data_IF_770853993730
#
_entry.id   IF_770853993730
#
_cell.length_a   1.000
_cell.length_b   1.000
_cell.length_c   1.000
_cell.angle_alpha   90.00
_cell.angle_beta   90.00
_cell.angle_gamma   90.00
#
_symmetry.space_group_name_H-M   'P 1'
#
loop_
_entity.id
_entity.type
_entity.pdbx_description
1 polymer ?
#
# COMPACT_ATOMS: atom_id res chain seq x y z
N UNK A 1 7.98 32.81 7.58
CA UNK A 1 8.61 31.03 7.89
C UNK A 1 8.36 30.42 6.43
N UNK A 2 9.57 30.59 6.04
CA UNK A 2 9.93 29.46 4.51
C UNK A 2 9.01 28.27 4.89
N UNK A 3 8.57 27.84 4.70
CA UNK A 3 8.15 26.26 4.09
C UNK A 3 9.71 25.58 3.23
N UNK A 4 9.43 24.42 4.54
CA UNK A 4 10.70 23.44 3.51
C UNK A 4 10.12 22.36 2.59
N UNK A 5 10.90 22.48 1.17
CA UNK A 5 10.68 21.82 0.17
C UNK A 5 9.62 20.25 0.89
N UNK A 6 10.14 19.73 1.49
CA UNK A 6 8.94 18.21 1.79
C UNK A 6 7.72 18.52 3.05
N UNK A 7 7.54 19.80 3.84
CA UNK A 7 6.43 20.06 4.13
C UNK A 7 5.49 20.80 2.89
N UNK A 8 6.32 21.16 1.35
CA UNK A 8 4.65 21.78 0.48
C UNK A 8 4.73 20.62 0.31
N UNK A 9 5.70 19.02 -0.28
CA UNK A 9 4.95 18.16 -0.71
C UNK A 9 4.03 17.57 -0.32
N UNK A 10 4.12 17.65 1.12
CA UNK A 10 3.41 16.38 2.41
C UNK A 10 2.14 17.34 2.38
N UNK A 11 1.75 18.53 2.13
CA UNK A 11 0.85 19.45 2.35
C UNK A 11 -0.16 18.80 0.76
N UNK A 12 0.85 19.56 -0.33
CA UNK A 12 0.45 18.68 -1.64
C UNK A 12 -0.55 17.19 -1.42
N UNK A 13 0.19 16.24 -0.94
CA UNK A 13 0.04 14.68 -1.36
C UNK A 13 -1.27 15.06 -0.58
N UNK A 14 -1.65 15.59 1.20
CA UNK A 14 -2.41 15.73 1.85
C UNK A 14 -4.01 16.47 1.36
N UNK A 15 -3.50 17.23 0.16
CA UNK A 15 -4.62 18.10 -0.24
C UNK A 15 -5.12 16.77 -1.36
N UNK A 16 -4.28 16.17 -2.25
CA UNK A 16 -4.75 15.43 -3.16
C UNK A 16 -5.82 14.28 -2.74
N UNK A 17 -5.40 13.70 -1.18
CA UNK A 17 -6.06 12.59 -0.38
C UNK A 17 -7.54 13.21 -0.28
N UNK A 18 -7.75 14.19 0.29
CA UNK A 18 -8.62 14.79 0.79
C UNK A 18 -9.70 14.70 -0.54
N UNK A 19 -9.21 15.31 -1.64
CA UNK A 19 -9.79 15.91 -2.76
C UNK A 19 -10.32 14.28 -3.72
N UNK A 20 -9.43 13.74 -3.15
CA UNK A 20 -10.06 12.00 -3.95
C UNK A 20 -11.31 11.14 -3.05
N UNK A 21 -11.18 11.54 -1.59
CA UNK A 21 -12.03 11.59 -0.64
C UNK A 21 -13.06 11.81 -0.91
N UNK A 22 -13.33 13.04 -1.28
CA UNK A 22 -14.53 14.07 -1.65
C UNK A 22 -14.84 13.43 -2.55
N UNK A 23 -14.08 13.20 -3.96
CA UNK A 23 -14.77 12.76 -4.95
C UNK A 23 -15.78 11.43 -4.85
N UNK A 24 -15.07 10.26 -4.24
CA UNK A 24 -15.79 9.32 -3.93
C UNK A 24 -16.84 9.72 -3.30
N UNK A 25 -16.80 10.42 -1.87
CA UNK A 25 -18.36 10.59 -1.68
C UNK A 25 -19.21 11.65 -2.48
N UNK A 26 -18.99 12.32 -2.79
CA UNK A 26 -19.96 12.92 -3.80
C UNK A 26 -20.08 12.01 -5.03
N UNK A 27 -19.14 10.91 -5.45
CA UNK A 27 -19.54 10.20 -6.82
C UNK A 27 -19.31 11.08 -7.97
N UNK A 28 -18.18 11.54 -8.18
CA UNK A 28 -17.93 12.70 -8.94
C UNK A 28 -16.65 11.73 -9.54
N UNK A 29 -17.14 10.95 -11.13
CA UNK A 29 -16.36 9.92 -11.10
C UNK A 29 -15.15 10.45 -12.20
N UNK A 30 -14.92 12.04 -12.78
CA UNK A 30 -13.98 12.81 -13.09
C UNK A 30 -12.84 13.07 -12.51
N UNK A 31 -13.52 13.43 -11.20
CA UNK A 31 -12.40 14.43 -10.36
C UNK A 31 -11.89 13.04 -9.72
N UNK A 32 -12.42 11.83 -9.37
CA UNK A 32 -11.76 10.25 -8.66
C UNK A 32 -10.41 10.10 -9.65
N UNK A 33 -10.99 9.92 -11.39
CA UNK A 33 -10.36 9.43 -12.24
C UNK A 33 -9.02 10.44 -12.35
N UNK A 34 -8.98 11.99 -12.22
CA UNK A 34 -7.66 12.84 -12.24
C UNK A 34 -6.79 12.31 -10.94
N UNK A 35 -7.26 12.62 -9.80
CA UNK A 35 -7.71 12.98 -8.13
C UNK A 35 -6.46 11.75 -8.02
N UNK A 36 -6.87 10.26 -8.31
CA UNK A 36 -6.06 8.65 -7.78
C UNK A 36 -4.99 8.57 -8.72
N UNK A 37 -4.70 8.98 -9.79
CA UNK A 37 -3.69 8.55 -10.26
C UNK A 37 -2.02 9.43 -10.17
N UNK A 38 -2.96 11.25 -9.54
CA UNK A 38 -1.99 12.09 -8.93
C UNK A 38 -1.38 12.09 -7.63
N UNK A 39 -2.02 11.15 -6.83
CA UNK A 39 -1.21 10.41 -5.25
C UNK A 39 -0.63 9.88 -5.07
N UNK A 40 0.15 8.84 -6.28
CA UNK A 40 0.84 8.39 -6.08
C UNK A 40 2.41 9.07 -6.84
N UNK A 41 2.85 9.72 -7.73
CA UNK A 41 3.44 10.70 -8.26
C UNK A 41 4.08 11.71 -6.64
N UNK A 42 2.59 12.42 -6.56
CA UNK A 42 2.93 13.48 -5.38
C UNK A 42 3.72 12.66 -4.46
N UNK A 43 3.45 11.31 -3.91
CA UNK A 43 3.82 10.72 -2.63
C UNK A 43 5.61 10.46 -3.07
N UNK A 44 5.76 10.16 -4.52
CA UNK A 44 7.04 9.96 -5.11
C UNK A 44 7.94 11.23 -4.73
N UNK A 45 7.23 12.58 -5.16
CA UNK A 45 7.79 13.86 -5.26
C UNK A 45 8.82 14.02 -3.48
N UNK A 46 7.51 13.66 -2.70
CA UNK A 46 7.52 13.47 -1.22
C UNK A 46 8.84 12.92 -0.98
N UNK A 47 9.09 11.50 -1.39
CA UNK A 47 10.02 10.60 -0.98
C UNK A 47 11.53 12.00 -1.84
N UNK A 48 10.91 11.86 -3.10
CA UNK A 48 12.37 12.84 -3.19
C UNK A 48 12.93 14.25 -2.62
N UNK A 49 11.97 15.14 -2.11
CA UNK A 49 12.22 16.01 -1.45
C UNK A 49 12.84 15.81 -0.06
N UNK A 50 12.61 14.85 0.77
CA UNK A 50 13.08 14.29 1.83
C UNK A 50 14.21 14.26 2.18
N UNK A 51 15.22 14.44 2.43
CA UNK A 51 16.84 13.68 2.64
C UNK A 51 16.92 12.39 3.19
N UNK A 52 17.33 11.61 2.14
CA UNK A 52 17.59 10.04 2.41
C UNK A 52 18.84 9.63 2.47
N UNK A 53 19.85 9.40 3.32
CA UNK A 53 21.10 9.31 3.35
C UNK A 53 20.98 7.97 2.90
N UNK A 54 20.16 7.34 2.71
CA UNK A 54 20.44 5.57 1.66
C UNK A 54 19.87 5.80 0.18
N UNK A 55 20.45 6.53 -0.54
CA UNK A 55 20.24 6.05 -1.90
C UNK A 55 19.54 5.12 -2.50
N UNK A 56 20.22 3.70 -2.52
CA UNK A 56 19.88 2.67 -2.75
C UNK A 56 18.14 2.32 -2.38
N UNK A 57 17.76 2.47 -0.89
CA UNK A 57 16.61 2.53 -0.49
C UNK A 57 15.57 3.24 -0.63
N UNK A 58 16.36 4.63 -0.95
CA UNK A 58 15.09 5.49 -1.86
C UNK A 58 14.95 5.03 -3.55
N UNK A 59 15.63 4.42 -3.83
CA UNK A 59 15.27 3.81 -5.77
C UNK A 59 14.50 2.82 -5.33
N UNK A 60 14.56 1.79 -4.34
CA UNK A 60 13.77 0.77 -4.32
C UNK A 60 12.44 1.13 -3.70
N UNK A 61 12.37 2.27 -2.97
CA UNK A 61 10.72 2.64 -2.77
C UNK A 61 9.93 3.33 -3.82
N UNK A 62 11.32 4.17 -4.43
CA UNK A 62 10.42 4.77 -5.59
C UNK A 62 9.93 3.93 -6.50
N UNK A 63 10.70 2.71 -7.38
CA UNK A 63 10.26 1.85 -8.02
C UNK A 63 8.80 0.96 -7.44
N UNK A 64 8.46 0.81 -6.04
CA UNK A 64 7.46 0.12 -5.53
C UNK A 64 6.20 1.30 -6.19
N UNK A 65 6.48 2.72 -5.76
CA UNK A 65 5.79 3.52 -6.04
C UNK A 65 5.16 3.37 -7.46
N UNK A 66 6.17 3.59 -8.56
CA UNK A 66 5.63 3.64 -9.92
C UNK A 66 5.27 1.96 -10.67
N UNK A 67 5.44 1.17 -9.82
CA UNK A 67 4.54 -0.28 -10.09
C UNK A 67 3.12 0.21 -9.34
N UNK A 68 2.67 0.82 -8.44
CA UNK A 68 1.87 1.01 -7.72
C UNK A 68 1.09 2.04 -8.77
N UNK A 69 1.46 2.95 -9.09
CA UNK A 69 1.12 4.03 -10.08
C UNK A 69 0.56 3.24 -11.33
N UNK A 70 1.36 2.37 -12.00
CA UNK A 70 0.98 1.52 -12.91
C UNK A 70 0.00 0.66 -12.94
N UNK A 71 -0.20 0.00 -11.89
CA UNK A 71 -1.03 -0.47 -11.04
C UNK A 71 -2.83 0.32 -11.15
N UNK A 72 -3.05 1.18 -10.86
CA UNK A 72 -4.20 2.40 -10.13
C UNK A 72 -4.60 2.84 -11.79
N UNK A 73 -3.49 3.08 -12.83
CA UNK A 73 -3.78 3.42 -14.09
C UNK A 73 -4.08 2.21 -14.83
N UNK A 74 -3.97 1.14 -15.01
CA UNK A 74 -3.94 0.02 -15.47
C UNK A 74 -5.75 -0.10 -15.03
N UNK A 75 -5.71 -0.60 -13.64
CA UNK A 75 -7.14 -0.43 -13.17
C UNK A 75 -8.04 0.41 -13.74
N UNK A 76 -7.84 1.97 -13.72
CA UNK A 76 -8.67 2.35 -14.24
C UNK A 76 -9.00 2.17 -15.27
N UNK A 77 -7.92 2.28 -16.11
CA UNK A 77 -8.36 1.63 -17.96
C UNK A 77 -8.86 0.53 -18.34
N UNK A 78 -9.29 -0.33 -17.09
CA UNK A 78 -9.93 -1.50 -17.20
C UNK A 78 -11.21 -1.92 -18.11
N UNK A 79 -11.55 -0.56 -18.46
CA UNK A 79 -13.37 -1.21 -19.08
C UNK A 79 -13.75 -1.82 -20.10
N UNK A 80 -14.13 -3.13 -19.41
CA UNK A 80 -14.17 -4.36 -20.32
C UNK A 80 -12.59 -5.07 -21.09
N UNK A 81 -12.07 -4.52 -21.00
CA UNK A 81 -10.44 -5.39 -21.28
C UNK A 81 -10.17 -5.77 -19.70
N UNK A 82 -10.19 -7.67 -19.68
CA UNK A 82 -9.60 -8.62 -19.08
C UNK A 82 -8.12 -8.36 -18.25
N UNK A 83 -7.34 -7.81 -19.75
CA UNK A 83 -5.79 -7.81 -19.90
C UNK A 83 -5.17 -6.74 -19.02
N UNK A 84 -5.86 -5.30 -19.28
CA UNK A 84 -5.96 -4.37 -17.85
C UNK A 84 -5.77 -4.39 -16.43
N UNK A 85 -7.09 -5.08 -16.02
CA UNK A 85 -7.38 -6.09 -15.29
C UNK A 85 -5.78 -6.69 -14.04
N UNK A 86 -5.19 -8.21 -14.98
CA UNK A 86 -4.48 -8.51 -14.91
C UNK A 86 -3.11 -7.69 -15.01
N UNK A 87 -2.87 -6.86 -15.81
CA UNK A 87 -1.70 -5.91 -15.54
C UNK A 87 -1.41 -4.81 -14.43
N UNK A 88 -2.37 -4.74 -13.99
CA UNK A 88 -3.19 -4.29 -12.65
C UNK A 88 -2.81 -4.79 -11.11
N UNK A 89 -3.19 -5.86 -11.50
CA UNK A 89 -2.57 -7.53 -10.71
C UNK A 89 -1.27 -7.31 -10.76
N UNK A 90 -0.73 -7.42 -11.71
CA UNK A 90 0.44 -7.90 -11.54
C UNK A 90 1.62 -6.67 -11.55
N UNK A 91 1.44 -5.67 -11.83
CA UNK A 91 2.07 -4.22 -10.99
C UNK A 91 1.38 -4.16 -9.68
N UNK A 92 0.70 -4.35 -8.93
CA UNK A 92 0.06 -4.32 -7.31
C UNK A 92 1.22 -5.21 -6.85
N UNK A 93 1.19 -6.54 -7.33
CA UNK A 93 1.88 -7.55 -6.66
C UNK A 93 3.15 -7.17 -6.59
N UNK A 94 3.66 -6.78 -7.68
CA UNK A 94 5.27 -6.13 -7.99
C UNK A 94 5.43 -5.09 -6.81
N UNK A 95 4.54 -4.59 -6.20
CA UNK A 95 4.76 -3.52 -5.52
C UNK A 95 4.61 -4.14 -4.05
N UNK A 96 4.42 -4.91 -3.90
CA UNK A 96 3.85 -5.41 -2.74
C UNK A 96 5.43 -6.40 -2.50
N UNK A 97 5.94 -6.95 -3.17
CA UNK A 97 7.28 -7.95 -3.30
C UNK A 97 8.55 -6.48 -3.46
N UNK A 98 8.54 -5.79 -3.93
CA UNK A 98 9.76 -4.24 -3.64
C UNK A 98 9.23 -3.73 -2.05
N UNK A 99 8.08 -3.91 -1.33
CA UNK A 99 8.24 -3.63 -0.02
C UNK A 99 8.74 -4.43 1.17
N UNK A 100 8.35 -5.47 0.28
CA UNK A 100 8.49 -6.60 0.92
C UNK A 100 10.77 -6.52 1.52
N UNK A 101 11.12 -6.28 0.19
CA UNK A 101 12.57 -6.16 -0.17
C UNK A 101 13.02 -5.18 0.39
N UNK A 102 11.98 -3.39 0.74
CA UNK A 102 12.34 -2.71 1.39
C UNK A 102 11.96 -2.91 2.82
N UNK A 103 11.45 -3.35 3.44
CA UNK A 103 11.60 -3.95 4.70
C UNK A 103 12.07 -4.54 5.49
N UNK A 104 13.17 -5.63 4.58
CA UNK A 104 13.79 -6.39 4.76
C UNK A 104 15.04 -5.33 4.67
N UNK A 105 15.36 -4.96 3.82
CA UNK A 105 16.96 -3.82 4.10
C UNK A 105 16.35 -3.15 4.94
N UNK A 106 15.21 -2.42 5.71
CA UNK A 106 15.49 -1.78 6.99
C UNK A 106 15.85 -2.49 8.06
N UNK A 107 15.53 -3.25 8.16
CA UNK A 107 15.51 -4.67 9.60
C UNK A 107 16.68 -5.27 9.50
N UNK A 108 17.73 -4.77 8.30
CA UNK A 108 18.57 -5.67 8.24
C UNK A 108 18.84 -6.84 8.25
N UNK A 109 17.61 -7.60 8.17
CA UNK A 109 17.55 -9.18 8.69
C UNK A 109 17.50 -9.52 9.50
N UNK A 110 17.11 -8.59 10.40
CA UNK A 110 17.03 -8.74 11.78
C UNK A 110 15.16 -8.54 12.40
N UNK A 111 14.77 -10.42 12.47
CA UNK A 111 13.01 -10.74 12.58
C UNK A 111 13.33 -10.43 14.39
N UNK A 112 13.64 -9.84 15.01
CA UNK A 112 13.63 -10.46 16.66
C UNK A 112 12.50 -9.80 17.11
N UNK A 113 11.63 -8.57 16.77
CA UNK A 113 9.87 -8.05 17.06
C UNK A 113 9.02 -9.52 16.78
N UNK A 114 9.41 -10.54 15.48
CA UNK A 114 8.49 -10.90 15.28
C UNK A 114 8.69 -12.22 16.23
N UNK A 115 10.29 -12.58 16.03
CA UNK A 115 11.10 -13.77 16.75
C UNK A 115 9.78 -14.27 18.77
N UNK A 116 10.12 -12.71 18.92
CA UNK A 116 9.75 -12.26 20.25
C UNK A 116 7.87 -12.17 20.74
N UNK A 117 7.18 -12.10 19.30
CA UNK A 117 5.80 -11.68 19.25
C UNK A 117 5.58 -12.75 18.49
N UNK A 118 5.19 -14.10 18.24
CA UNK A 118 4.97 -15.05 17.99
C UNK A 118 2.73 -15.02 17.45
N UNK A 119 2.59 -14.60 18.55
CA UNK A 119 0.83 -14.10 18.61
C UNK A 119 0.92 -13.31 17.42
N UNK A 120 1.65 -12.36 16.86
CA UNK A 120 1.00 -11.40 15.52
C UNK A 120 1.15 -11.90 14.47
N UNK A 121 2.17 -13.21 14.47
CA UNK A 121 2.30 -13.82 13.09
C UNK A 121 1.04 -15.20 13.01
N UNK A 122 0.81 -15.17 13.94
CA UNK A 122 -0.75 -15.95 14.13
C UNK A 122 -2.00 -15.11 14.01
N UNK A 123 -2.27 -14.01 14.45
CA UNK A 123 -3.11 -13.40 14.17
C UNK A 123 -3.05 -12.91 12.47
N UNK A 124 -1.89 -12.70 11.69
CA UNK A 124 -2.33 -12.00 10.45
C UNK A 124 -2.10 -13.41 9.22
N UNK A 125 -1.55 -14.39 10.25
CA UNK A 125 -1.95 -15.85 9.32
C UNK A 125 -3.47 -15.99 9.01
N UNK A 126 -3.95 -16.16 10.19
CA UNK A 126 -5.54 -16.33 10.82
C UNK A 126 -5.92 -15.13 10.21
N UNK A 127 -6.33 -14.11 9.59
CA UNK A 127 -6.96 -13.04 8.90
C UNK A 127 -6.53 -13.44 7.38
N UNK A 128 -5.25 -13.83 7.34
CA UNK A 128 -5.14 -13.96 5.48
C UNK A 128 -5.96 -15.42 5.25
N UNK A 129 -6.05 -16.47 6.36
CA UNK A 129 -6.52 -17.68 5.95
C UNK A 129 -8.53 -17.41 5.82
N UNK A 130 -8.57 -16.24 7.01
CA UNK A 130 -9.82 -16.38 7.10
C UNK A 130 -10.80 -15.43 5.84
N UNK A 131 -9.80 -14.25 5.32
CA UNK A 131 -10.20 -14.29 4.04
C UNK A 131 -10.32 -14.96 2.42
N UNK A 132 -9.45 -15.50 2.66
CA UNK A 132 -9.07 -16.80 2.32
C UNK A 132 -10.15 -18.28 2.05
N UNK A 133 -10.97 -18.39 2.92
CA UNK A 133 -11.76 -18.93 3.16
C UNK A 133 -13.35 -18.25 2.73
N UNK A 134 -13.88 -17.32 2.82
CA UNK A 134 -14.82 -16.11 2.40
C UNK A 134 -14.48 -16.21 0.74
N UNK A 135 -13.59 -15.93 0.29
CA UNK A 135 -13.07 -15.57 -1.29
C UNK A 135 -13.05 -17.02 -2.09
N UNK A 136 -12.41 -17.82 -1.62
CA UNK A 136 -12.51 -19.27 -2.43
C UNK A 136 -13.39 -19.70 -2.64
N UNK A 137 -14.96 -19.86 -1.98
CA UNK A 137 -16.07 -20.68 -2.24
C UNK A 137 -16.56 -19.65 -3.73
N UNK A 138 -16.17 -18.28 -3.58
CA UNK A 138 -17.04 -17.52 -4.92
C UNK A 138 -16.11 -16.85 -5.99
N UNK A 139 -14.61 -17.93 -5.95
CA UNK A 139 -13.77 -17.62 -6.89
C UNK A 139 -13.45 -18.84 -7.70
N UNK A 140 -13.52 -19.34 -8.97
CA UNK A 140 -13.69 -20.34 -9.73
C UNK A 140 -12.28 -20.16 -10.20
N UNK A 141 -11.59 -19.75 -11.62
CA UNK A 141 -10.66 -20.28 -12.15
C UNK A 141 -9.68 -19.08 -11.41
N UNK A 142 -10.12 -18.39 -10.42
CA UNK A 142 -8.91 -17.10 -9.50
C UNK A 142 -8.67 -17.45 -8.84
N UNK A 143 -8.72 -18.87 -8.30
CA UNK A 143 -8.07 -19.41 -6.68
C UNK A 143 -6.83 -19.17 -6.47
N UNK A 144 -6.19 -19.77 -7.54
CA UNK A 144 -4.81 -20.21 -7.60
C UNK A 144 -4.01 -18.43 -7.80
N UNK A 145 -4.58 -17.45 -8.18
CA UNK A 145 -4.04 -16.25 -8.31
C UNK A 145 -4.27 -15.40 -6.86
N UNK A 146 -5.35 -15.63 -6.49
CA UNK A 146 -6.05 -14.90 -5.05
C UNK A 146 -4.91 -15.83 -4.41
N UNK A 147 -4.86 -16.87 -3.73
CA UNK A 147 -3.72 -17.38 -2.81
C UNK A 147 -2.39 -16.83 -3.22
N UNK A 148 -1.61 -17.01 -3.84
CA UNK A 148 -0.55 -16.40 -3.88
C UNK A 148 -0.41 -14.29 -3.55
N UNK A 149 -1.76 -14.23 -4.18
CA UNK A 149 -1.45 -12.35 -3.64
C UNK A 149 -2.17 -12.36 -2.13
N UNK A 150 -2.75 -13.00 -1.52
CA UNK A 150 -3.26 -13.56 -0.06
C UNK A 150 -1.46 -13.27 0.72
N UNK A 151 -0.90 -14.44 -0.04
CA UNK A 151 0.37 -14.70 1.02
C UNK A 151 1.08 -13.69 0.37
N UNK A 152 1.56 -13.08 -0.48
CA UNK A 152 2.16 -11.68 -0.34
C UNK A 152 1.50 -11.16 0.54
N UNK A 153 0.85 -10.54 0.81
CA UNK A 153 0.45 -9.24 0.52
C UNK A 153 0.65 -9.50 2.82
N UNK A 154 -0.15 -11.17 2.92
CA UNK A 154 0.54 -11.14 4.62
C UNK A 154 1.80 -11.22 4.95
N UNK A 155 2.78 -11.46 3.97
CA UNK A 155 4.10 -11.58 3.89
C UNK A 155 4.68 -10.24 4.05
N UNK A 156 4.19 -9.30 3.44
CA UNK A 156 4.31 -7.59 3.46
C UNK A 156 3.68 -7.39 4.97
N UNK A 157 2.84 -7.50 5.15
CA UNK A 157 2.37 -7.33 6.40
C UNK A 157 3.39 -7.53 7.82
N UNK A 158 3.68 -8.66 7.85
CA UNK A 158 4.63 -9.72 8.74
C UNK A 158 6.06 -8.49 8.68
N UNK A 159 6.63 -8.01 7.53
CA UNK A 159 7.84 -7.54 7.46
C UNK A 159 7.71 -6.34 7.56
N UNK A 160 6.46 -5.55 7.83
CA UNK A 160 6.16 -4.40 7.85
C UNK A 160 5.38 -3.86 9.81
N UNK A 161 5.30 -4.88 9.91
CA UNK A 161 5.02 -5.24 11.74
C UNK A 161 6.48 -5.53 12.27
N UNK A 162 7.56 -6.14 11.90
CA UNK A 162 8.89 -6.15 11.99
C UNK A 162 9.87 -5.02 12.10
N UNK A 163 9.36 -4.26 11.04
CA UNK A 163 10.22 -3.06 11.50
C UNK A 163 9.50 -1.99 12.38
N UNK A 164 8.38 -1.96 12.91
CA UNK A 164 7.70 -1.18 13.76
C UNK A 164 8.55 -0.72 15.32
N UNK A 165 9.98 -1.77 15.17
CA UNK A 165 10.75 -1.22 16.76
C UNK A 165 11.21 -0.65 16.14
N UNK A 166 11.56 -0.44 15.04
CA UNK A 166 12.33 0.23 14.62
C UNK A 166 12.38 1.67 13.60
N UNK A 167 11.04 2.03 13.69
CA UNK A 167 10.30 3.42 13.09
C UNK A 167 9.57 3.75 14.26
N UNK A 168 9.78 5.30 13.99
CA UNK A 168 8.71 5.89 15.16
C UNK A 168 7.79 5.72 15.35
N UNK A 169 7.00 5.43 16.50
CA UNK A 169 5.50 5.33 17.11
C UNK A 169 4.66 6.15 16.37
N UNK A 170 4.94 7.08 15.89
CA UNK A 170 3.15 8.17 15.71
C UNK A 170 3.43 7.87 14.02
N UNK A 171 4.29 7.31 13.17
CA UNK A 171 3.74 6.62 11.97
C UNK A 171 3.58 5.52 11.90
N UNK A 172 3.29 4.59 12.99
CA UNK A 172 2.33 3.33 12.98
C UNK A 172 0.98 3.73 13.52
N UNK A 173 0.88 4.79 14.79
CA UNK A 173 -0.62 5.12 14.44
C UNK A 173 -1.35 5.77 13.72
N UNK A 174 -0.74 6.61 12.85
CA UNK A 174 -1.47 6.54 11.42
C UNK A 174 -2.15 5.97 10.70
N UNK A 175 -1.08 4.69 10.45
CA UNK A 175 -1.26 3.63 9.72
C UNK A 175 -2.91 2.84 10.85
N UNK A 176 -2.66 2.87 11.58
CA UNK A 176 -3.67 2.60 12.48
C UNK A 176 -4.44 2.78 12.33
N UNK A 177 -5.05 3.91 12.43
CA UNK A 177 -5.97 5.11 12.50
C UNK A 177 -6.74 5.28 10.65
N UNK A 178 -5.59 4.86 10.02
CA UNK A 178 -6.20 4.79 8.38
C UNK A 178 -6.96 3.16 8.22
N UNK A 179 -5.70 2.31 9.05
CA UNK A 179 -6.64 1.27 8.85
C UNK A 179 -8.31 0.67 9.32
N UNK A 180 -8.25 1.80 10.37
CA UNK A 180 -9.80 1.54 11.35
C UNK A 180 -10.35 2.30 10.45
N UNK A 181 -10.17 3.28 10.02
CA UNK A 181 -11.12 4.13 9.57
C UNK A 181 -12.07 3.21 8.24
N UNK A 182 -10.95 2.38 7.00
CA UNK A 182 -11.93 1.48 6.14
C UNK A 182 -12.60 0.11 6.36
N UNK A 183 -13.32 0.58 7.88
CA UNK A 183 -13.67 -0.82 8.76
C UNK A 183 -15.07 0.28 8.98
N UNK A 184 -15.08 0.95 9.29
CA UNK A 184 -16.56 1.64 8.80
C UNK A 184 -17.61 1.16 8.12
N UNK A 185 -18.46 0.66 8.23
CA UNK A 185 -19.79 -0.08 7.81
C UNK A 185 -20.49 0.66 6.66
N UNK A 186 -20.34 1.39 5.94
CA UNK A 186 -21.14 1.88 5.28
C UNK A 186 -22.18 1.19 4.46
N UNK A 187 -23.25 0.72 5.21
CA UNK A 187 -24.63 0.24 4.63
C UNK A 187 -24.59 0.75 3.50
N UNK A 188 -24.28 0.34 2.04
CA UNK A 188 -25.17 0.60 0.76
C UNK A 188 -25.46 -0.54 0.53
#
# INVERSE_FOLDING_TARGET
MLLKKHQVASITFVAFCVLDIIAVFLKIEWLHYIAKPLLMPALIVLFLTTENKNKAKLYLIISALIFSWLGDVFLLAQDNKPLFFILGLTSFLTTHILYIVYFYKIAAGNFSTLKKNRFIVLLVAAYGIGLLWILCPHLAQMKIPVVIYATVICTMLLCSINIRASVNNIAFNYFLAGALFLFYPTHY
#
